data_IF_478889937514
#
_entry.id   IF_478889937514
#
_cell.length_a   1.000
_cell.length_b   1.000
_cell.length_c   1.000
_cell.angle_alpha   90.00
_cell.angle_beta   90.00
_cell.angle_gamma   90.00
#
_symmetry.space_group_name_H-M   'P 1'
#
loop_
_entity.id
_entity.type
_entity.pdbx_description
1 polymer ?
#
# COMPACT_ATOMS: atom_id res chain seq x y z
N UNK A 1 13.71 -60.47 -24.87
CA UNK A 1 14.54 -59.28 -23.92
C UNK A 1 12.75 -58.52 -24.12
N UNK A 2 12.29 -57.90 -22.60
CA UNK A 2 10.95 -57.24 -22.69
C UNK A 2 11.54 -55.94 -22.23
N UNK A 3 10.63 -54.88 -23.35
CA UNK A 3 10.37 -53.85 -22.57
C UNK A 3 9.93 -52.60 -23.67
N UNK A 4 8.60 -52.44 -23.49
CA UNK A 4 8.27 -51.22 -24.27
C UNK A 4 8.77 -49.84 -23.50
N UNK A 5 8.88 -48.21 -23.93
CA UNK A 5 9.04 -46.99 -23.16
C UNK A 5 8.11 -46.78 -23.59
N UNK A 6 7.29 -46.15 -23.18
CA UNK A 6 6.47 -44.55 -23.51
C UNK A 6 7.19 -43.81 -22.65
N UNK A 7 7.50 -43.03 -23.76
CA UNK A 7 7.34 -41.76 -22.81
C UNK A 7 6.59 -40.69 -22.48
N UNK A 8 5.92 -40.18 -21.82
CA UNK A 8 4.95 -39.37 -21.54
C UNK A 8 5.19 -38.27 -21.86
N UNK A 9 4.12 -37.73 -22.68
CA UNK A 9 5.04 -36.24 -23.04
C UNK A 9 4.17 -35.77 -21.44
N UNK A 10 5.14 -35.62 -20.72
CA UNK A 10 4.53 -34.52 -19.82
C UNK A 10 4.41 -33.12 -20.13
N UNK A 11 3.10 -33.01 -20.26
CA UNK A 11 2.60 -31.76 -20.52
C UNK A 11 3.04 -30.77 -19.16
N UNK A 12 4.26 -30.22 -19.11
CA UNK A 12 4.26 -29.20 -18.24
C UNK A 12 3.09 -28.49 -18.30
N UNK A 13 1.87 -28.32 -17.03
CA UNK A 13 1.70 -27.12 -16.52
C UNK A 13 2.03 -26.79 -15.66
N UNK A 14 3.30 -25.84 -16.64
CA UNK A 14 3.56 -24.38 -15.47
C UNK A 14 1.92 -23.57 -15.56
N UNK A 15 1.67 -24.28 -14.08
CA UNK A 15 0.79 -23.59 -13.52
C UNK A 15 1.72 -22.59 -13.51
N UNK A 16 1.13 -21.20 -13.63
CA UNK A 16 1.52 -20.02 -13.54
C UNK A 16 1.70 -19.72 -11.96
N UNK A 17 2.47 -20.40 -10.70
CA UNK A 17 2.95 -20.26 -9.67
C UNK A 17 2.19 -18.55 -9.27
N UNK A 18 1.45 -18.15 -9.21
CA UNK A 18 1.81 -16.81 -8.41
C UNK A 18 2.65 -16.92 -7.76
N UNK A 19 3.79 -16.06 -7.68
CA UNK A 19 4.77 -15.83 -6.68
C UNK A 19 3.83 -15.71 -5.27
N UNK A 20 3.68 -16.18 -4.46
CA UNK A 20 2.89 -15.90 -3.15
C UNK A 20 3.70 -14.85 -2.25
N UNK A 21 3.82 -12.83 -2.65
CA UNK A 21 4.06 -12.56 -1.88
C UNK A 21 3.94 -12.63 -0.87
N UNK A 22 5.29 -12.27 -0.48
CA UNK A 22 5.68 -12.64 1.21
C UNK A 22 4.83 -11.56 2.27
N UNK A 23 3.86 -11.88 3.14
CA UNK A 23 2.67 -11.01 3.65
C UNK A 23 4.12 -9.71 4.60
N UNK A 24 3.49 -8.85 4.19
CA UNK A 24 3.65 -7.91 5.51
C UNK A 24 3.40 -7.87 6.88
N UNK A 25 4.41 -7.09 7.69
CA UNK A 25 3.78 -6.94 9.06
C UNK A 25 2.38 -6.55 9.39
N UNK A 26 1.65 -6.22 8.56
CA UNK A 26 0.29 -5.49 8.81
C UNK A 26 -0.74 -6.31 8.54
N UNK A 27 -0.36 -7.44 7.51
CA UNK A 27 -1.12 -8.99 7.62
C UNK A 27 -0.98 -9.42 8.63
N UNK A 28 -0.16 -9.46 10.32
CA UNK A 28 -0.37 -10.13 11.03
C UNK A 28 -0.98 -9.39 12.45
N UNK A 29 -1.27 -8.48 11.75
CA UNK A 29 -2.30 -7.52 12.95
C UNK A 29 -3.87 -7.78 12.80
N UNK A 30 -4.23 -8.88 14.02
CA UNK A 30 -5.34 -8.93 14.27
C UNK A 30 -6.84 -8.10 14.63
N UNK A 31 -7.55 -8.15 13.40
CA UNK A 31 -8.64 -7.33 13.50
C UNK A 31 -8.26 -5.72 13.09
N UNK A 32 -7.06 -5.92 11.84
CA UNK A 32 -7.10 -5.08 11.16
C UNK A 32 -7.62 -4.98 9.97
N UNK A 33 -8.29 -3.35 10.00
CA UNK A 33 -9.46 -2.64 9.35
C UNK A 33 -9.27 -2.71 7.79
N UNK A 34 -7.82 -2.04 7.30
CA UNK A 34 -7.63 -2.04 5.74
C UNK A 34 -7.56 -3.58 5.47
N UNK A 35 -8.32 -3.59 4.31
CA UNK A 35 -7.85 -4.34 3.27
C UNK A 35 -6.34 -4.52 2.26
N UNK A 36 -6.06 -5.16 2.21
CA UNK A 36 -4.49 -5.23 1.41
C UNK A 36 -3.24 -3.93 1.75
N UNK A 37 -3.36 -4.16 3.08
CA UNK A 37 -2.62 -2.97 3.76
C UNK A 37 -1.22 -3.30 3.71
N UNK A 38 -0.41 -3.91 3.19
CA UNK A 38 0.90 -3.72 2.44
C UNK A 38 1.29 -4.23 1.30
N UNK A 39 -0.07 -4.21 0.67
CA UNK A 39 -0.20 -4.32 -1.01
C UNK A 39 0.17 -5.34 -1.75
N UNK A 40 0.66 -6.40 -1.09
CA UNK A 40 1.40 -8.09 -1.07
C UNK A 40 0.07 -8.36 -2.26
N UNK A 41 -0.86 -7.95 -2.42
CA UNK A 41 -1.40 -8.35 -3.85
C UNK A 41 -0.93 -7.95 -5.20
N UNK A 42 0.18 -7.16 -5.37
CA UNK A 42 0.84 -7.00 -6.33
C UNK A 42 0.19 -5.79 -6.97
N UNK A 43 -0.85 -5.07 -6.11
CA UNK A 43 -1.97 -3.95 -6.83
C UNK A 43 -2.39 -3.19 -5.52
N UNK A 44 -3.04 -2.39 -6.57
CA UNK A 44 -4.34 -1.40 -5.09
C UNK A 44 -5.62 -2.48 -4.90
N UNK A 45 -5.62 -3.52 -5.14
CA UNK A 45 -6.64 -4.27 -4.66
C UNK A 45 -7.29 -3.91 -3.43
N UNK A 46 -8.73 -3.84 -3.03
CA UNK A 46 -9.05 -2.81 -1.86
C UNK A 46 -9.22 -1.27 -1.79
N UNK A 47 -8.08 -0.96 -2.49
CA UNK A 47 -8.38 0.64 -2.42
C UNK A 47 -8.87 1.34 -3.73
N UNK A 48 -9.84 2.25 -3.12
CA UNK A 48 -9.78 3.49 -4.52
C UNK A 48 -8.65 4.44 -4.70
N UNK A 49 -8.27 4.45 -5.84
CA UNK A 49 -7.17 4.83 -6.22
C UNK A 49 -7.71 6.43 -7.06
N UNK A 50 -6.88 7.17 -7.16
CA UNK A 50 -6.99 8.75 -7.30
C UNK A 50 -5.96 9.18 -8.06
N UNK A 51 -5.57 8.66 -9.31
CA UNK A 51 -3.59 9.49 -10.16
C UNK A 51 -4.30 10.57 -10.16
N UNK A 52 -2.95 11.53 -10.24
CA UNK A 52 -2.77 12.66 -11.07
C UNK A 52 -3.60 12.79 -12.28
N UNK A 53 -4.38 13.58 -12.72
CA UNK A 53 -4.40 14.00 -14.20
C UNK A 53 -3.86 14.01 -15.40
N UNK A 54 -2.89 14.59 -14.53
CA UNK A 54 -1.30 15.50 -15.54
C UNK A 54 -0.03 14.85 -14.46
N UNK A 55 1.17 14.04 -15.15
CA UNK A 55 2.16 13.74 -14.63
C UNK A 55 1.99 12.75 -13.59
N UNK A 56 1.09 11.49 -13.41
CA UNK A 56 0.93 11.05 -11.86
C UNK A 56 2.22 9.47 -12.61
N UNK A 57 3.05 8.97 -11.65
CA UNK A 57 3.83 8.36 -11.28
C UNK A 57 3.27 7.33 -10.37
N UNK A 58 2.90 6.29 -10.17
CA UNK A 58 1.83 6.10 -8.94
C UNK A 58 1.44 4.27 -9.22
N UNK A 59 1.70 3.46 -8.39
CA UNK A 59 1.46 1.89 -8.89
C UNK A 59 1.94 1.41 -6.80
N UNK A 60 2.11 0.14 -7.23
CA UNK A 60 2.38 -1.06 -6.07
C UNK A 60 3.78 -1.80 -7.19
N UNK A 61 4.98 -1.56 -6.53
CA UNK A 61 5.96 -2.35 -6.96
C UNK A 61 7.09 -2.18 -5.94
N UNK A 62 8.08 -2.36 -6.09
CA UNK A 62 9.39 -2.16 -5.28
C UNK A 62 9.50 -3.06 -4.14
N UNK A 63 10.05 -3.13 -3.20
CA UNK A 63 10.13 -3.58 -1.97
C UNK A 63 9.85 -3.17 -0.57
N UNK A 64 8.68 -3.45 -0.25
CA UNK A 64 8.06 -2.50 0.94
C UNK A 64 9.38 -2.40 2.53
N UNK A 65 8.69 -1.75 3.50
CA UNK A 65 9.79 -2.11 4.63
C UNK A 65 9.76 -3.49 4.98
N UNK A 66 8.59 -3.93 4.98
CA UNK A 66 8.55 -5.79 5.10
C UNK A 66 7.80 -6.18 3.62
N UNK A 67 7.40 -7.56 3.92
CA UNK A 67 7.02 -8.03 2.56
C UNK A 67 7.40 -7.80 0.97
N UNK A 68 6.52 -7.25 -0.11
CA UNK A 68 7.11 -7.70 -1.66
C UNK A 68 7.29 -6.70 -2.03
N UNK A 69 6.17 -6.08 -1.52
CA UNK A 69 5.72 -4.51 -2.88
C UNK A 69 5.38 -3.47 -1.58
N UNK A 70 5.79 -2.20 -2.37
CA UNK A 70 5.28 -0.95 -1.70
C UNK A 70 4.21 -0.31 -2.54
N UNK A 71 3.50 0.78 -2.24
CA UNK A 71 2.93 1.35 -3.00
C UNK A 71 3.84 2.83 -3.21
N UNK A 72 4.27 3.15 -4.48
CA UNK A 72 4.84 4.55 -4.91
C UNK A 72 3.88 5.87 -5.45
N UNK A 73 4.04 6.60 -5.03
CA UNK A 73 3.76 8.35 -5.22
C UNK A 73 4.49 9.00 -5.78
N UNK A 74 4.27 9.58 -6.95
CA UNK A 74 4.93 10.22 -7.63
C UNK A 74 4.65 11.51 -8.61
N UNK A 75 3.42 11.81 -8.45
CA UNK A 75 2.57 12.95 -9.49
C UNK A 75 4.14 14.18 -9.36
N UNK A 76 4.24 15.08 -10.67
CA UNK A 76 4.80 15.70 -10.90
C UNK A 76 4.25 17.13 -11.37
N UNK A 77 2.68 17.05 -11.42
CA UNK A 77 2.14 18.12 -12.62
C UNK A 77 1.30 18.37 -11.05
N UNK A 78 1.58 18.85 -10.06
CA UNK A 78 0.60 19.88 -8.70
C UNK A 78 -0.93 19.67 -8.51
N UNK A 79 -1.72 18.59 -9.02
CA UNK A 79 -2.28 17.51 -8.30
C UNK A 79 -1.78 15.93 -7.75
N UNK A 80 -1.67 15.54 -6.44
CA UNK A 80 -0.82 14.52 -6.11
C UNK A 80 -1.83 13.37 -6.87
N UNK A 81 -1.29 12.36 -6.59
CA UNK A 81 -1.59 10.92 -6.75
C UNK A 81 -2.12 10.83 -5.05
N UNK A 82 -3.93 9.65 -5.03
CA UNK A 82 -4.19 9.38 -3.72
C UNK A 82 -4.37 7.58 -3.86
N UNK A 83 -4.51 7.26 -2.48
CA UNK A 83 -5.32 5.97 -2.13
C UNK A 83 -6.14 6.58 -0.98
N UNK A 84 -7.31 5.98 -1.09
CA UNK A 84 -8.02 5.74 0.24
C UNK A 84 -8.94 4.27 0.10
N UNK A 85 -9.15 4.09 1.44
CA UNK A 85 -10.04 2.91 1.74
C UNK A 85 -11.28 3.61 2.57
N UNK A 86 -12.44 3.38 2.49
CA UNK A 86 -14.02 3.03 3.79
C UNK A 86 -13.53 1.99 4.89
N UNK A 87 -13.77 2.38 6.07
CA UNK A 87 -13.86 1.83 7.47
C UNK A 87 -14.57 1.69 8.01
N UNK A 88 -14.87 0.46 8.49
CA UNK A 88 -15.97 0.65 9.37
C UNK A 88 -15.46 1.13 10.96
N UNK A 89 -15.87 1.90 10.99
CA UNK A 89 -14.99 2.63 12.73
C UNK A 89 -16.66 2.59 13.65
N UNK A 90 -16.46 2.58 15.09
CA UNK A 90 -16.98 2.59 16.11
C UNK A 90 -17.17 3.91 16.61
N UNK A 91 -18.18 5.20 16.83
CA UNK A 91 -18.01 6.39 17.58
C UNK A 91 -17.51 6.21 19.24
N UNK A 92 -16.55 7.10 19.64
CA UNK A 92 -16.05 6.59 20.77
C UNK A 92 -15.14 5.70 21.49
N UNK A 93 -14.69 4.38 19.79
CA UNK A 93 -13.99 3.87 20.11
C UNK A 93 -12.68 4.47 19.87
N UNK A 94 -11.35 4.27 20.66
CA UNK A 94 -9.74 4.26 19.93
C UNK A 94 -9.39 3.70 18.81
N UNK A 95 -8.45 4.54 18.02
CA UNK A 95 -8.09 3.70 16.73
C UNK A 95 -6.84 3.55 16.94
N UNK A 96 -5.80 3.03 16.29
CA UNK A 96 -4.61 3.42 16.30
C UNK A 96 -4.39 3.36 14.07
N UNK A 97 -3.53 4.42 13.81
CA UNK A 97 -3.14 4.13 12.28
C UNK A 97 -1.50 3.84 11.80
N UNK A 98 -1.18 3.55 11.85
CA UNK A 98 0.41 3.01 11.23
C UNK A 98 0.64 2.74 10.57
N UNK A 99 1.55 3.44 9.42
CA UNK A 99 2.21 3.16 8.14
C UNK A 99 4.14 3.31 8.12
N UNK A 100 4.82 2.74 7.56
CA UNK A 100 6.05 3.34 6.97
C UNK A 100 6.28 3.83 5.54
N UNK A 101 6.51 5.12 6.07
CA UNK A 101 7.17 5.90 5.04
C UNK A 101 8.57 5.97 4.66
N UNK A 102 9.12 6.50 3.26
CA UNK A 102 10.65 7.08 2.75
C UNK A 102 9.93 7.82 2.03
N UNK A 103 10.97 8.52 1.98
CA UNK A 103 11.01 9.48 1.19
C UNK A 103 12.61 9.21 -0.23
N UNK A 104 13.03 9.61 -1.53
CA UNK A 104 13.94 9.72 -1.95
C UNK A 104 14.42 10.88 -2.48
N UNK A 105 13.40 11.41 -1.46
CA UNK A 105 14.18 12.93 -2.06
C UNK A 105 14.38 14.13 -2.76
N UNK A 106 13.14 13.64 -4.15
CA UNK A 106 13.31 14.30 -5.50
C UNK A 106 12.34 15.55 -5.23
N UNK A 107 12.89 16.56 -5.55
CA UNK A 107 11.86 17.53 -5.75
C UNK A 107 11.46 18.20 -6.90
N UNK A 108 10.18 18.46 -7.41
CA UNK A 108 9.45 19.09 -6.61
C UNK A 108 8.46 17.91 -5.85
N UNK A 109 8.29 17.70 -4.20
CA UNK A 109 7.65 17.10 -3.38
C UNK A 109 6.82 17.47 -2.39
N UNK A 110 5.36 16.58 -2.26
CA UNK A 110 4.83 16.82 -1.10
C UNK A 110 4.49 15.47 -0.21
N UNK A 111 4.08 14.85 1.08
CA UNK A 111 3.66 13.94 1.08
C UNK A 111 2.33 14.39 2.32
N UNK A 112 0.80 13.90 1.58
CA UNK A 112 -0.01 14.41 2.88
C UNK A 112 -0.56 13.00 3.16
N UNK A 113 -0.88 13.02 4.52
CA UNK A 113 -1.79 11.85 4.77
C UNK A 113 -3.22 12.28 5.64
N UNK A 114 -4.17 12.32 4.43
CA UNK A 114 -5.58 12.71 5.04
C UNK A 114 -6.01 10.75 6.11
N UNK A 115 -6.46 11.20 6.87
CA UNK A 115 -7.33 10.44 7.82
C UNK A 115 -8.66 10.71 8.27
N UNK A 116 -9.81 10.16 8.13
CA UNK A 116 -11.13 10.20 8.62
C UNK A 116 -12.11 11.39 8.65
N UNK A 117 -12.56 11.50 7.66
CA UNK A 117 -14.13 12.59 7.64
C UNK A 117 -13.00 13.80 6.96
N UNK A 118 -12.68 14.46 7.74
CA UNK A 118 -11.87 15.65 7.13
C UNK A 118 -10.63 16.20 8.06
N UNK A 119 -10.24 15.69 8.86
CA UNK A 119 -8.85 15.44 9.39
C UNK A 119 -7.46 15.82 8.10
N UNK A 120 -6.98 16.43 7.62
CA UNK A 120 -6.30 16.12 7.48
C UNK A 120 -4.72 16.13 8.37
N UNK A 121 -3.81 15.17 8.31
CA UNK A 121 -2.24 15.19 9.41
C UNK A 121 -1.61 15.63 7.58
N UNK A 122 -0.89 16.60 7.50
CA UNK A 122 0.18 16.63 7.05
C UNK A 122 1.43 16.40 7.15
N UNK A 123 2.09 15.19 6.60
CA UNK A 123 3.04 14.84 6.83
C UNK A 123 4.14 15.69 6.67
N UNK A 124 4.64 16.70 7.07
CA UNK A 124 6.13 17.36 6.85
C UNK A 124 5.38 19.18 6.79
N UNK A 125 6.01 20.16 6.86
CA UNK A 125 5.19 21.55 6.75
C UNK A 125 5.78 22.27 5.45
N UNK A 126 6.38 21.32 4.42
CA UNK A 126 6.99 21.87 2.95
C UNK A 126 6.64 21.19 2.03
N UNK A 127 6.82 21.69 1.06
CA UNK A 127 7.46 21.63 0.18
C UNK A 127 8.48 20.76 -0.01
N UNK A 128 8.91 20.28 -0.93
CA UNK A 128 10.40 19.63 -0.92
C UNK A 128 10.70 18.46 0.04
N UNK A 129 9.98 17.65 0.78
CA UNK A 129 10.22 16.27 1.51
C UNK A 129 11.59 15.90 1.55
N UNK A 130 12.67 16.18 2.38
CA UNK A 130 14.08 15.37 2.22
C UNK A 130 14.05 13.98 1.82
N UNK A 131 15.52 13.49 1.45
CA UNK A 131 14.82 11.74 1.52
C UNK A 131 14.99 11.53 2.91
N UNK A 132 14.42 10.14 3.19
CA UNK A 132 14.51 9.58 4.48
C UNK A 132 14.40 7.98 4.43
N UNK A 133 15.19 7.58 4.97
CA UNK A 133 14.20 5.73 5.08
C UNK A 133 13.35 5.81 5.75
N UNK A 134 12.73 4.26 5.70
CA UNK A 134 11.43 3.92 6.43
C UNK A 134 10.97 4.06 7.47
N UNK A 135 10.58 5.17 7.93
CA UNK A 135 10.03 5.76 9.05
C UNK A 135 8.43 5.81 9.30
N UNK A 136 8.65 5.01 10.71
CA UNK A 136 7.31 4.56 11.32
C UNK A 136 6.29 5.94 11.44
N UNK A 137 5.52 5.99 10.73
CA UNK A 137 4.29 7.25 11.20
C UNK A 137 3.19 6.27 12.35
N UNK A 138 3.00 6.59 13.33
CA UNK A 138 1.87 6.17 14.31
C UNK A 138 0.83 7.37 14.60
N UNK A 139 -0.06 7.03 14.20
CA UNK A 139 -1.48 8.25 15.13
C UNK A 139 -2.63 7.15 15.36
N UNK A 140 -2.61 8.39 16.95
CA UNK A 140 -4.22 7.62 17.44
C UNK A 140 -5.47 8.48 17.60
N UNK A 141 -6.53 8.21 17.05
CA UNK A 141 -8.08 8.73 16.96
C UNK A 141 -8.78 8.15 17.68
N UNK A 142 -9.29 8.89 18.39
CA UNK A 142 -11.20 8.45 18.53
C UNK A 142 -12.34 8.43 17.02
N UNK A 143 -12.65 7.52 16.63
CA UNK A 143 -14.17 8.18 15.85
C UNK A 143 -15.24 8.61 16.61
N UNK A 144 -15.35 9.76 15.50
CA UNK A 144 -16.42 10.75 16.30
C UNK A 144 -17.62 10.21 15.07
N UNK A 145 -17.86 9.56 14.40
CA UNK A 145 -18.77 9.05 13.42
C UNK A 145 -19.00 7.94 13.03
N UNK A 146 -19.96 7.05 12.99
CA UNK A 146 -20.13 5.90 12.14
C UNK A 146 -19.51 6.10 10.94
N UNK A 147 -18.60 5.53 10.74
CA UNK A 147 -17.85 5.99 9.25
C UNK A 147 -19.11 5.53 7.94
N UNK A 148 -19.24 6.27 6.87
CA UNK A 148 -19.86 6.75 5.83
C UNK A 148 -18.53 5.97 4.74
#
# INVERSE_FOLDING_TARGET
MKKFILAATALLAIGSGSANATPSLCNAVAGNLLQNCGFESGSFSGWNTSPAPNGSDFGVAGTGYTGSFDAYFGASAGMPDAIGQTVLTTPGHLYDLQFYLKSDGNTPNGAFVGYFDTSFHVLGSGTDIPQFDWTLEDFTFTATTPST
#
